data_IF_998642720796
#
_entry.id   IF_998642720796
#
_cell.length_a   1.000
_cell.length_b   1.000
_cell.length_c   1.000
_cell.angle_alpha   90.00
_cell.angle_beta   90.00
_cell.angle_gamma   90.00
#
_symmetry.space_group_name_H-M   'P 1'
#
loop_
_entity.id
_entity.type
_entity.pdbx_description
1 polymer ?
#
# COMPACT_ATOMS: atom_id res chain seq x y z
N UNK A 1 5.11 -23.01 51.99
CA UNK A 1 6.40 -22.96 50.90
C UNK A 1 5.49 -23.06 49.91
N UNK A 2 4.65 -24.55 49.71
CA UNK A 2 4.35 -24.30 48.09
C UNK A 2 3.43 -23.45 47.86
N UNK A 3 2.40 -22.86 48.04
CA UNK A 3 1.76 -21.89 47.88
C UNK A 3 2.43 -20.58 47.24
N UNK A 4 3.56 -19.75 48.09
CA UNK A 4 4.82 -19.20 47.77
C UNK A 4 5.41 -19.16 46.70
N UNK A 5 5.92 -20.43 46.36
CA UNK A 5 6.56 -20.94 45.06
C UNK A 5 5.82 -20.90 44.23
N UNK A 6 4.71 -21.78 43.90
CA UNK A 6 3.20 -21.69 42.96
C UNK A 6 3.02 -20.08 42.48
N UNK A 7 2.64 -19.55 43.50
CA UNK A 7 2.30 -17.99 43.46
C UNK A 7 3.30 -16.87 41.97
N UNK A 8 5.00 -17.34 43.04
CA UNK A 8 5.95 -16.43 42.32
C UNK A 8 6.14 -17.21 40.61
N UNK A 9 5.92 -18.58 40.50
CA UNK A 9 6.41 -19.75 39.73
C UNK A 9 5.21 -18.69 38.44
N UNK A 10 3.51 -18.89 39.14
CA UNK A 10 2.59 -17.58 38.13
C UNK A 10 2.65 -16.49 37.82
N UNK A 11 3.21 -15.45 38.85
CA UNK A 11 3.92 -14.00 38.28
C UNK A 11 4.77 -14.16 37.19
N UNK A 12 5.92 -15.00 37.42
CA UNK A 12 6.75 -14.75 36.21
C UNK A 12 6.25 -15.35 34.85
N UNK A 13 5.62 -16.17 34.71
CA UNK A 13 5.38 -16.99 33.90
C UNK A 13 4.07 -15.78 32.90
N UNK A 14 3.43 -15.35 34.07
CA UNK A 14 2.51 -13.77 33.61
C UNK A 14 3.20 -12.65 33.07
N UNK A 15 4.87 -12.22 33.58
CA UNK A 15 5.59 -11.42 33.40
C UNK A 15 6.18 -11.64 31.92
N UNK A 16 6.53 -12.80 31.80
CA UNK A 16 7.37 -13.39 30.56
C UNK A 16 6.04 -13.43 28.95
N UNK A 17 4.86 -13.98 29.82
CA UNK A 17 4.02 -13.46 28.31
C UNK A 17 3.36 -12.40 28.29
N UNK A 18 3.40 -11.25 29.03
CA UNK A 18 3.32 -10.02 28.32
C UNK A 18 4.06 -9.60 27.72
N UNK A 19 5.49 -9.01 28.34
CA UNK A 19 6.72 -9.24 27.21
C UNK A 19 6.85 -9.47 26.20
N UNK A 20 6.62 -10.96 25.73
CA UNK A 20 6.68 -11.69 24.33
C UNK A 20 5.33 -10.83 23.94
N UNK A 21 4.57 -10.65 24.15
CA UNK A 21 3.65 -10.03 23.31
C UNK A 21 3.50 -8.78 23.53
N UNK A 22 4.15 -8.18 23.95
CA UNK A 22 4.79 -6.69 24.17
C UNK A 22 5.93 -6.25 22.65
N UNK A 23 6.41 -7.21 22.53
CA UNK A 23 7.81 -7.58 21.83
C UNK A 23 7.38 -7.91 19.65
N UNK A 24 6.15 -8.67 20.03
CA UNK A 24 5.36 -9.00 18.91
C UNK A 24 4.56 -8.55 18.50
N UNK A 25 4.26 -7.31 18.93
CA UNK A 25 3.32 -6.43 18.93
C UNK A 25 4.72 -5.24 17.87
N UNK A 26 5.34 -4.61 19.17
CA UNK A 26 6.15 -3.96 18.53
C UNK A 26 6.89 -4.01 17.34
N UNK A 27 7.46 -4.96 17.19
CA UNK A 27 7.64 -5.62 15.57
C UNK A 27 7.05 -5.74 14.45
N UNK A 28 5.60 -6.27 14.77
CA UNK A 28 4.56 -6.16 13.65
C UNK A 28 4.44 -4.58 13.55
N UNK A 29 4.21 -3.96 14.27
CA UNK A 29 4.17 -2.14 14.12
C UNK A 29 5.55 -1.64 13.12
N UNK A 30 6.61 -1.96 13.70
CA UNK A 30 7.93 -1.68 12.89
C UNK A 30 8.13 -2.19 11.53
N UNK A 31 7.57 -2.89 10.72
CA UNK A 31 7.05 -3.99 9.88
C UNK A 31 6.04 -2.50 8.90
N UNK A 32 5.12 -1.65 9.82
CA UNK A 32 4.57 -0.88 9.18
C UNK A 32 4.79 0.38 9.35
N UNK A 33 6.30 0.72 9.47
CA UNK A 33 6.65 2.37 9.50
C UNK A 33 6.99 2.65 8.23
N UNK A 34 6.25 3.44 7.97
CA UNK A 34 6.15 4.63 6.91
C UNK A 34 7.49 4.71 6.50
N UNK A 35 8.33 4.66 5.64
CA UNK A 35 10.03 5.02 4.95
C UNK A 35 10.14 6.04 3.89
N UNK A 36 8.77 5.89 3.35
CA UNK A 36 8.75 7.10 1.81
C UNK A 36 7.40 6.83 1.83
N UNK A 37 7.07 8.34 1.52
CA UNK A 37 5.78 8.92 0.96
C UNK A 37 5.87 9.10 -0.79
N UNK A 38 4.70 8.39 -1.20
CA UNK A 38 4.60 9.06 -2.66
C UNK A 38 2.86 9.45 -3.44
N UNK A 39 2.87 10.19 -4.20
CA UNK A 39 1.17 10.76 -4.33
C UNK A 39 1.09 10.37 -5.36
N UNK A 40 -0.25 10.23 -5.91
CA UNK A 40 -1.24 10.28 -7.22
C UNK A 40 -1.73 11.28 -6.96
N UNK A 41 -2.00 12.44 -8.68
CA UNK A 41 -2.88 13.11 -8.98
C UNK A 41 -3.79 12.71 -10.02
N UNK A 42 -5.00 12.53 -9.42
CA UNK A 42 -5.86 11.25 -10.12
C UNK A 42 -6.90 11.99 -10.84
N UNK A 43 -7.51 11.94 -12.02
CA UNK A 43 -8.12 12.30 -13.10
C UNK A 43 -9.15 11.30 -13.58
N UNK A 44 -10.92 11.71 -13.76
CA UNK A 44 -11.62 10.91 -14.19
C UNK A 44 -12.52 11.79 -15.36
N UNK A 45 -12.10 11.15 -16.50
CA UNK A 45 -12.46 11.75 -17.89
C UNK A 45 -11.90 13.14 -18.22
N UNK A 46 -10.93 13.30 -17.56
CA UNK A 46 -10.00 14.61 -17.84
C UNK A 46 -10.75 15.40 -16.96
N UNK A 47 -10.85 15.01 -15.81
CA UNK A 47 -11.56 16.45 -14.91
C UNK A 47 -10.79 15.75 -13.58
N UNK A 48 -10.77 16.84 -13.05
CA UNK A 48 -9.74 16.61 -11.22
C UNK A 48 -10.71 15.85 -10.41
N UNK A 49 -10.35 14.93 -9.60
CA UNK A 49 -11.11 13.59 -9.03
C UNK A 49 -11.42 14.59 -7.38
N UNK A 50 -11.33 15.79 -7.37
CA UNK A 50 -11.27 16.38 -5.88
C UNK A 50 -12.62 17.37 -6.08
N UNK A 51 -12.83 17.36 -4.47
CA UNK A 51 -13.87 18.57 -4.52
C UNK A 51 -13.35 20.28 -4.65
N UNK A 52 -13.70 20.77 -5.21
CA UNK A 52 -13.38 22.58 -5.64
C UNK A 52 -14.28 23.06 -4.45
N UNK A 53 -13.58 23.31 -3.16
CA UNK A 53 -13.55 24.18 -2.69
C UNK A 53 -13.10 25.68 -2.75
N UNK A 54 -13.90 26.33 -2.79
CA UNK A 54 -13.42 28.22 -3.49
C UNK A 54 -12.15 28.46 -3.41
N UNK A 55 -10.99 28.67 -4.50
CA UNK A 55 -10.06 29.87 -4.25
C UNK A 55 -8.82 29.46 -3.41
N UNK A 56 -8.19 28.37 -4.09
CA UNK A 56 -6.83 28.20 -3.83
C UNK A 56 -6.04 27.51 -4.64
N UNK A 57 -5.28 27.79 -5.50
CA UNK A 57 -4.06 26.96 -6.25
C UNK A 57 -4.62 25.82 -7.16
N UNK A 58 -3.89 26.64 -8.40
CA UNK A 58 -4.23 25.27 -9.65
C UNK A 58 -3.86 24.39 -9.92
N UNK A 59 -3.35 23.60 -8.31
CA UNK A 59 -2.89 22.07 -8.35
C UNK A 59 -4.00 21.33 -7.53
N UNK A 60 -4.67 22.46 -6.46
CA UNK A 60 -5.77 21.70 -5.88
C UNK A 60 -7.15 21.21 -6.22
N UNK A 61 -6.90 21.10 -7.48
CA UNK A 61 -8.65 20.94 -8.29
C UNK A 61 -8.18 18.75 -8.50
N UNK A 62 -7.03 18.15 -8.58
CA UNK A 62 -7.15 16.68 -8.86
C UNK A 62 -7.15 16.19 -7.77
N UNK A 63 -7.66 14.94 -7.43
CA UNK A 63 -7.95 14.22 -6.15
C UNK A 63 -6.50 13.78 -6.13
N UNK A 64 -5.84 14.25 -4.72
CA UNK A 64 -4.59 13.65 -4.43
C UNK A 64 -4.95 11.92 -3.55
N UNK A 65 -4.39 10.84 -4.10
CA UNK A 65 -3.66 10.22 -3.34
C UNK A 65 -2.57 10.31 -2.37
N UNK A 66 -2.47 10.24 -1.40
CA UNK A 66 -0.81 10.06 -0.78
C UNK A 66 -0.71 8.65 -0.27
N UNK A 67 0.69 7.99 -0.29
CA UNK A 67 0.66 6.45 0.23
C UNK A 67 2.00 6.64 0.91
N UNK A 68 2.00 5.80 2.38
CA UNK A 68 3.06 5.62 2.59
C UNK A 68 3.62 3.87 2.25
N UNK A 69 4.69 3.97 1.98
CA UNK A 69 5.72 2.53 1.52
C UNK A 69 6.06 2.21 2.88
N UNK A 70 5.92 0.86 3.51
CA UNK A 70 6.60 0.26 4.30
C UNK A 70 8.44 -0.90 3.43
N UNK A 71 8.78 0.18 3.45
CA UNK A 71 10.54 0.35 3.11
C UNK A 71 11.58 -0.98 4.09
N UNK A 72 10.73 -1.16 5.39
CA UNK A 72 11.49 -2.09 6.31
C UNK A 72 11.37 -3.48 6.05
N UNK A 73 9.98 -3.54 6.05
CA UNK A 73 9.28 -5.00 5.42
C UNK A 73 9.57 -5.45 4.03
N UNK A 74 9.66 -4.48 3.13
CA UNK A 74 9.18 -4.84 1.58
C UNK A 74 10.09 -4.16 0.82
N UNK A 75 11.63 -3.54 1.12
CA UNK A 75 12.76 -2.56 0.79
C UNK A 75 12.66 -2.60 -0.83
N UNK A 76 12.64 -4.38 -1.60
CA UNK A 76 12.75 -4.03 -3.00
C UNK A 76 11.26 -3.74 -3.39
N UNK A 77 10.19 -4.24 -2.96
CA UNK A 77 8.77 -3.79 -3.64
C UNK A 77 8.52 -2.48 -3.42
N UNK A 78 8.79 -2.08 -2.19
CA UNK A 78 8.21 -0.41 -1.88
C UNK A 78 9.56 0.44 -2.96
N UNK A 79 10.71 0.04 -3.10
CA UNK A 79 11.86 0.96 -3.69
C UNK A 79 11.47 0.52 -5.42
N UNK A 80 10.86 -0.46 -5.76
CA UNK A 80 9.85 -0.48 -7.10
C UNK A 80 8.86 0.41 -7.66
N UNK A 81 7.96 0.31 -6.62
CA UNK A 81 6.76 1.69 -6.68
C UNK A 81 7.33 2.83 -6.54
N UNK A 82 7.79 3.40 -5.51
CA UNK A 82 8.72 4.79 -5.24
C UNK A 82 9.19 4.92 -6.84
N UNK A 83 10.48 4.06 -7.32
CA UNK A 83 11.11 4.49 -8.78
C UNK A 83 9.91 4.60 -9.87
N UNK A 84 8.99 4.22 -9.85
CA UNK A 84 7.96 4.36 -10.90
C UNK A 84 7.11 5.14 -10.51
N UNK A 85 7.10 5.38 -9.40
CA UNK A 85 6.17 7.27 -8.99
C UNK A 85 6.85 7.86 -9.51
N UNK A 86 8.50 8.06 -9.74
CA UNK A 86 9.03 9.31 -9.67
C UNK A 86 9.64 9.62 -11.24
N UNK A 87 9.25 8.68 -12.36
CA UNK A 87 9.21 8.75 -13.15
C UNK A 87 10.20 7.33 -14.12
N UNK A 88 8.93 6.43 -13.83
CA UNK A 88 8.62 5.08 -14.42
C UNK A 88 8.16 4.59 -15.37
N UNK A 89 8.35 4.84 -16.36
CA UNK A 89 8.33 4.17 -18.00
C UNK A 89 9.07 4.32 -18.67
N UNK A 90 10.17 2.49 -18.17
CA UNK A 90 11.35 2.86 -18.89
C UNK A 90 11.44 1.42 -19.96
N UNK A 91 10.20 1.37 -20.44
CA UNK A 91 9.97 0.14 -21.38
C UNK A 91 9.73 1.11 -22.94
N UNK A 92 8.63 1.70 -22.66
CA UNK A 92 8.17 2.22 -23.99
C UNK A 92 7.76 4.30 -23.90
N UNK A 93 8.13 4.84 -23.03
CA UNK A 93 7.57 5.75 -22.63
C UNK A 93 5.87 6.22 -22.86
N UNK A 94 5.20 5.75 -23.33
CA UNK A 94 3.76 6.09 -23.43
C UNK A 94 2.84 5.19 -22.33
N UNK A 95 2.71 4.88 -21.08
CA UNK A 95 1.95 4.21 -20.09
C UNK A 95 1.76 2.73 -20.34
N UNK A 96 1.84 2.10 -21.36
CA UNK A 96 1.51 0.70 -21.75
C UNK A 96 2.92 -0.59 -20.63
N UNK A 97 3.77 0.16 -20.41
CA UNK A 97 4.82 -0.69 -19.73
C UNK A 97 4.46 -1.21 -18.15
N UNK A 98 5.08 -2.80 -18.12
CA UNK A 98 4.68 -3.43 -17.27
C UNK A 98 5.77 -4.41 -16.54
N UNK A 99 6.83 -3.96 -16.69
CA UNK A 99 7.97 -4.21 -16.09
C UNK A 99 8.06 -3.59 -14.77
N UNK A 100 9.12 -4.06 -13.65
CA UNK A 100 9.57 -3.69 -13.10
C UNK A 100 10.64 -3.32 -12.95
N UNK A 101 11.61 -2.46 -12.35
CA UNK A 101 12.78 -1.72 -12.37
C UNK A 101 13.91 -2.83 -11.90
N UNK A 102 13.74 -4.28 -12.17
CA UNK A 102 14.52 -5.34 -11.86
C UNK A 102 14.13 -6.23 -13.21
N UNK A 103 13.48 -5.76 -14.01
CA UNK A 103 12.78 -6.34 -15.47
C UNK A 103 11.44 -6.73 -15.40
N UNK A 104 10.91 -7.60 -16.04
CA UNK A 104 9.98 -8.03 -16.56
C UNK A 104 9.05 -8.20 -15.61
N UNK A 105 9.77 -9.20 -14.56
CA UNK A 105 9.01 -9.51 -12.95
C UNK A 105 9.76 -10.19 -11.88
N UNK A 106 10.01 -9.79 -10.51
CA UNK A 106 10.54 -9.78 -9.52
C UNK A 106 9.77 -10.54 -8.65
N UNK A 107 10.44 -11.34 -7.53
CA UNK A 107 9.82 -12.73 -6.58
C UNK A 107 8.66 -11.50 -5.81
N UNK A 108 8.30 -12.54 -5.01
CA UNK A 108 7.60 -12.32 -3.63
C UNK A 108 8.43 -12.33 -2.77
N UNK A 109 8.68 -10.92 -2.21
CA UNK A 109 9.56 -10.56 -1.12
C UNK A 109 9.07 -11.17 0.05
N UNK A 110 8.22 -10.80 0.33
CA UNK A 110 7.46 -11.90 1.24
C UNK A 110 5.66 -11.78 1.87
N UNK A 111 5.23 -12.41 2.29
CA UNK A 111 4.06 -12.43 2.91
C UNK A 111 3.73 -11.97 4.26
N UNK A 112 4.58 -11.21 5.34
CA UNK A 112 4.94 -10.93 6.26
C UNK A 112 3.30 -9.63 7.01
N UNK A 113 3.07 -8.95 6.11
CA UNK A 113 2.65 -7.85 5.88
C UNK A 113 0.44 -8.68 5.29
N UNK A 114 -0.52 -8.13 5.93
CA UNK A 114 -1.79 -8.60 5.52
C UNK A 114 -3.05 -7.61 4.78
N UNK A 115 -4.40 -8.05 4.36
CA UNK A 115 -5.14 -7.28 3.90
C UNK A 115 -5.84 -7.00 4.67
N UNK A 116 -5.99 -6.13 5.71
CA UNK A 116 -6.51 -5.69 6.98
C UNK A 116 -7.31 -5.18 7.39
N UNK A 117 -7.81 -4.83 5.82
CA UNK A 117 -8.69 -3.31 5.76
C UNK A 117 -8.53 -2.12 4.61
N UNK A 118 -9.64 -0.86 4.17
CA UNK A 118 -9.59 -0.56 3.17
C UNK A 118 -8.01 0.28 3.18
N UNK A 119 -7.31 1.09 2.05
CA UNK A 119 -6.35 1.77 1.80
C UNK A 119 -5.19 0.67 1.89
N UNK A 120 -5.01 -0.57 1.87
CA UNK A 120 -4.16 -1.45 1.84
C UNK A 120 -3.51 -1.02 0.27
N UNK A 121 -1.86 -1.10 0.48
CA UNK A 121 -1.57 -1.16 -1.24
C UNK A 121 -0.68 -2.31 -1.41
N UNK A 122 -0.96 -3.12 -2.54
CA UNK A 122 -0.36 -4.37 -3.04
C UNK A 122 -0.39 -4.88 -4.01
N UNK A 123 1.20 -5.90 -4.52
CA UNK A 123 1.26 -6.20 -5.82
C UNK A 123 0.13 -6.93 -6.51
N UNK A 124 -0.02 -6.83 -7.84
CA UNK A 124 -0.61 -7.48 -8.90
C UNK A 124 0.00 -8.53 -9.16
N UNK A 125 -0.49 -9.55 -9.48
CA UNK A 125 0.48 -10.72 -10.23
C UNK A 125 -0.34 -11.51 -11.01
N UNK A 126 0.73 -12.38 -11.70
CA UNK A 126 -0.25 -13.88 -12.79
C UNK A 126 -0.02 -15.00 -12.08
N UNK A 127 -0.01 -15.37 -10.20
CA UNK A 127 0.99 -16.44 -9.74
C UNK A 127 2.19 -15.73 -9.04
N UNK A 128 2.72 -16.79 -8.03
CA UNK A 128 3.48 -16.81 -7.27
C UNK A 128 5.15 -16.19 -8.17
N UNK A 129 5.90 -15.55 -7.98
CA UNK A 129 6.96 -14.44 -8.17
C UNK A 129 6.77 -13.73 -9.78
N UNK A 130 5.87 -13.38 -10.12
CA UNK A 130 5.20 -12.59 -11.33
C UNK A 130 4.90 -10.88 -11.23
N UNK A 131 5.27 -10.30 -9.81
CA UNK A 131 5.24 -9.21 -9.41
C UNK A 131 5.93 -8.11 -10.77
N UNK A 132 5.23 -7.06 -10.89
CA UNK A 132 5.86 -6.32 -11.59
C UNK A 132 5.48 -4.76 -11.44
N UNK A 133 4.70 -4.03 -12.65
CA UNK A 133 4.36 -2.85 -12.14
C UNK A 133 2.96 -2.68 -11.60
N UNK A 134 2.48 -3.33 -11.61
CA UNK A 134 1.05 -3.23 -11.50
C UNK A 134 0.76 -3.55 -10.01
N UNK A 135 -0.15 -3.20 -9.44
CA UNK A 135 -0.79 -2.45 -8.22
C UNK A 135 -2.33 -2.98 -7.84
N UNK A 136 -2.48 -2.35 -6.91
CA UNK A 136 -4.19 -2.40 -6.36
C UNK A 136 -4.14 -1.77 -5.03
N UNK A 137 -5.26 -0.91 -4.59
CA UNK A 137 -5.71 -0.62 -3.18
C UNK A 137 -7.03 -0.97 -2.92
N UNK A 138 -6.87 -1.65 -1.59
CA UNK A 138 -7.98 -2.10 -1.40
C UNK A 138 -9.32 -1.26 -0.71
N UNK A 139 -10.47 -1.37 -1.11
CA UNK A 139 -11.82 -0.59 -0.72
C UNK A 139 -12.29 -1.28 0.43
N UNK A 140 -11.97 -2.30 1.02
CA UNK A 140 -12.70 -3.57 1.85
C UNK A 140 -11.32 -4.11 2.02
N UNK A 141 -11.62 -5.07 3.54
CA UNK A 141 -10.53 -6.24 3.85
C UNK A 141 -11.02 -7.44 2.37
N UNK A 142 -9.87 -7.75 2.69
CA UNK A 142 -9.35 -8.70 1.32
C UNK A 142 -8.51 -10.03 2.00
N UNK A 143 -9.13 -10.97 2.72
CA UNK A 143 -7.90 -11.61 3.62
C UNK A 143 -7.99 -12.46 2.87
N UNK A 144 -8.46 -13.02 1.72
CA UNK A 144 -8.38 -14.11 0.69
C UNK A 144 -7.03 -14.14 -0.17
N UNK A 145 -6.56 -12.99 0.01
CA UNK A 145 -5.35 -12.49 -0.89
C UNK A 145 -4.07 -12.61 -0.10
N UNK A 146 -4.21 -12.65 1.14
CA UNK A 146 -3.29 -12.82 2.14
C UNK A 146 -2.28 -14.44 1.56
N UNK A 147 -1.17 -14.09 1.80
CA UNK A 147 0.12 -15.11 1.15
C UNK A 147 -0.01 -15.53 -0.45
N UNK A 148 -0.37 -14.39 -1.12
CA UNK A 148 -0.16 -14.27 -2.56
C UNK A 148 -0.25 -13.29 -3.00
N UNK A 149 -0.28 -12.26 -2.56
CA UNK A 149 -0.24 -10.78 -3.26
C UNK A 149 0.73 -10.04 -1.68
N UNK A 150 1.72 -9.69 -2.41
CA UNK A 150 2.77 -8.74 -1.63
C UNK A 150 2.08 -7.35 -0.79
N UNK A 151 1.91 -7.10 0.27
CA UNK A 151 1.40 -5.89 0.76
C UNK A 151 2.73 -4.93 0.67
N UNK A 152 2.82 -4.16 0.42
CA UNK A 152 3.74 -3.24 0.39
C UNK A 152 3.52 -1.40 0.83
N UNK A 153 2.43 -1.21 1.72
CA UNK A 153 2.11 0.33 1.60
C UNK A 153 0.48 0.33 2.17
N UNK A 154 0.39 1.56 2.22
CA UNK A 154 -1.13 2.07 3.00
C UNK A 154 -1.27 3.81 2.53
N UNK A 155 -2.80 3.98 2.13
CA UNK A 155 -2.96 5.17 1.68
C UNK A 155 -3.37 6.27 2.82
N UNK A 156 -2.28 6.93 2.82
CA UNK A 156 -2.44 7.94 4.22
C UNK A 156 -3.53 9.49 4.12
N UNK A 157 -3.85 9.40 2.89
CA UNK A 157 -4.80 10.61 2.60
C UNK A 157 -5.32 10.34 1.42
N UNK A 158 -6.43 10.57 0.96
CA UNK A 158 -7.25 10.81 -0.41
C UNK A 158 -7.90 9.57 -0.80
N UNK A 159 -8.34 9.05 0.88
CA UNK A 159 -9.28 7.76 0.32
C UNK A 159 -10.59 8.02 -0.07
N UNK A 160 -10.76 9.08 0.07
CA UNK A 160 -12.19 9.97 -0.70
C UNK A 160 -11.98 9.56 -1.95
N UNK A 161 -10.72 10.10 -2.69
CA UNK A 161 -10.32 10.20 -4.31
C UNK A 161 -10.60 8.24 -4.58
N UNK A 162 -10.09 7.36 -3.64
CA UNK A 162 -10.12 6.49 -3.89
C UNK A 162 -11.47 5.99 -4.30
N UNK A 163 -12.13 6.24 -3.03
CA UNK A 163 -13.84 5.83 -3.41
C UNK A 163 -14.54 6.56 -4.74
N UNK A 164 -13.99 7.75 -5.12
CA UNK A 164 -14.61 8.21 -6.38
C UNK A 164 -14.43 7.22 -7.45
N UNK A 165 -12.95 6.77 -7.40
CA UNK A 165 -12.63 5.41 -8.69
C UNK A 165 -12.48 4.16 -8.56
N UNK A 166 -13.27 3.84 -7.50
CA UNK A 166 -14.16 2.66 -6.95
C UNK A 166 -15.71 2.81 -7.47
N UNK A 167 -15.87 3.88 -7.37
CA UNK A 167 -17.48 4.37 -8.01
C UNK A 167 -17.76 4.20 -9.66
N UNK A 168 -16.45 4.11 -10.14
CA UNK A 168 -16.43 4.14 -11.57
C UNK A 168 -15.94 2.82 -11.99
N UNK A 169 -16.05 1.79 -11.44
CA UNK A 169 -15.98 0.38 -11.53
C UNK A 169 -17.15 -0.04 -12.14
N UNK A 170 -17.20 -1.20 -12.71
CA UNK A 170 -18.13 -1.92 -12.71
C UNK A 170 -17.51 -3.29 -12.49
N UNK A 171 -19.05 -4.51 -12.19
CA UNK A 171 -18.57 -6.31 -11.66
C UNK A 171 -17.75 -6.57 -12.77
N UNK A 172 -17.84 -6.25 -13.84
CA UNK A 172 -16.37 -6.62 -14.63
C UNK A 172 -15.15 -6.45 -14.72
N UNK A 173 -14.96 -5.36 -13.11
CA UNK A 173 -13.62 -4.63 -13.37
C UNK A 173 -13.70 -3.65 -14.59
N UNK A 174 -14.26 -3.34 -15.71
CA UNK A 174 -14.13 -2.39 -16.47
C UNK A 174 -14.79 -1.21 -16.57
N UNK A 175 -13.63 -0.03 -16.66
CA UNK A 175 -14.05 1.33 -15.42
C UNK A 175 -15.33 1.96 -16.50
N UNK A 176 -16.55 2.80 -15.93
CA UNK A 176 -17.25 3.45 -16.93
C UNK A 176 -16.64 4.63 -17.54
N UNK A 177 -15.93 4.99 -16.64
CA UNK A 177 -15.03 6.33 -17.53
C UNK A 177 -13.95 6.24 -17.58
N UNK A 178 -12.42 7.24 -18.26
CA UNK A 178 -11.06 7.08 -18.05
C UNK A 178 -10.72 7.56 -16.69
N UNK A 179 -9.78 6.39 -15.89
CA UNK A 179 -8.91 6.88 -15.45
C UNK A 179 -7.64 7.23 -14.85
N UNK A 180 -7.58 8.13 -14.83
CA UNK A 180 -5.67 8.22 -15.21
C UNK A 180 -5.01 8.81 -14.12
N UNK A 181 -3.93 8.65 -14.05
CA UNK A 181 -2.84 9.04 -12.97
C UNK A 181 -2.24 10.11 -13.87
N UNK A 182 -2.61 11.01 -13.39
CA UNK A 182 -2.20 12.53 -14.47
C UNK A 182 -0.47 12.80 -13.84
N UNK A 183 -0.59 13.23 -12.47
CA UNK A 183 1.19 13.04 -11.99
C UNK A 183 1.23 12.40 -10.85
N UNK A 184 2.34 11.74 -10.80
CA UNK A 184 3.05 11.11 -9.22
C UNK A 184 4.25 11.69 -9.23
N UNK A 185 4.43 11.18 -7.76
CA UNK A 185 6.32 11.40 -7.55
C UNK A 185 6.19 11.42 -6.11
N UNK A 186 7.48 11.44 -5.80
CA UNK A 186 7.80 11.18 -4.16
C UNK A 186 7.24 12.22 -3.40
N UNK A 187 6.94 12.26 -2.48
CA UNK A 187 7.36 13.38 -0.76
C UNK A 187 7.99 12.97 0.12
N UNK A 188 8.54 14.36 0.65
CA UNK A 188 9.76 14.12 2.12
C UNK A 188 8.55 13.70 3.01
N UNK A 189 9.31 12.95 3.77
CA UNK A 189 8.49 12.26 5.08
C UNK A 189 8.17 12.99 6.51
#
# INVERSE_FOLDING_TARGET
MAKTTLLLLLCTLLLFGTLALTQAKKSKEELKEVTNKVFFDVEIDGKAAGILIAKAVKLAGLGRIVIGLYGKAVPKTAENFRALCTGGDFTHGNGMGGESIYGEKFADENFKLKHTGPGILSMANAGPDTNGSQFFITTVTTSWLDGRHVVFGKVLSGMDVVYKVEAEGRQSGTPKSKVVIADSGELPL
#
